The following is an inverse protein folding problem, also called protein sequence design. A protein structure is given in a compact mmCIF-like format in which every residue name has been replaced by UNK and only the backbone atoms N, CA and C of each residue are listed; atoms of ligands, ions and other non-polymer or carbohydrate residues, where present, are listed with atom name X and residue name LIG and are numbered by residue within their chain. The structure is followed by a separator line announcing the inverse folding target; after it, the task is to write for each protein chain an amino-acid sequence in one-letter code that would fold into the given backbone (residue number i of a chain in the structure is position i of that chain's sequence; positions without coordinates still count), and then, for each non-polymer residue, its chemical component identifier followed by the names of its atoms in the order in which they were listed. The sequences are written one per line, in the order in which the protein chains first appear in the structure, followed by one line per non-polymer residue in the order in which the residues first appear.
data_IF_779987065753
#
_entry.id   IF_779987065753
#
_cell.length_a   1.000
_cell.length_b   1.000
_cell.length_c   1.000
_cell.angle_alpha   90.00
_cell.angle_beta   90.00
_cell.angle_gamma   90.00
#
_symmetry.space_group_name_H-M   'P 1'
#
loop_
_entity.id
_entity.type
_entity.pdbx_description
1 polymer ?
#
# COMPACT_ATOMS: atom_id res chain seq x y z
N UNK A 1 -6.52 -24.55 27.13
CA UNK A 1 -5.54 -23.68 26.79
C UNK A 1 -6.42 -23.62 25.46
N UNK A 2 -7.21 -22.42 25.24
CA UNK A 2 -7.54 -21.98 23.60
C UNK A 2 -6.54 -22.27 22.37
N UNK A 3 -7.61 -22.41 21.42
CA UNK A 3 -6.39 -22.95 20.29
C UNK A 3 -5.63 -21.31 20.07
N UNK A 4 -4.72 -21.27 19.70
CA UNK A 4 -3.73 -19.97 19.02
C UNK A 4 -4.45 -19.37 17.67
N UNK A 5 -4.20 -17.99 17.61
CA UNK A 5 -4.93 -17.91 16.30
C UNK A 5 -4.08 -18.02 15.25
N UNK A 6 -4.78 -18.76 13.76
CA UNK A 6 -3.35 -19.19 12.78
C UNK A 6 -3.87 -17.51 12.20
N UNK A 7 -2.93 -16.82 12.09
CA UNK A 7 -2.85 -15.62 11.41
C UNK A 7 -2.15 -15.95 10.00
N UNK A 8 -1.27 -16.36 9.98
CA UNK A 8 -0.73 -17.18 8.45
C UNK A 8 -1.88 -17.57 7.95
N UNK A 9 -2.26 -18.77 7.99
CA UNK A 9 -3.57 -19.08 6.80
C UNK A 9 -4.55 -18.09 6.93
N UNK A 10 -4.94 -17.32 7.64
CA UNK A 10 -5.69 -16.11 7.07
C UNK A 10 -5.26 -15.45 6.13
N UNK A 11 -4.13 -14.77 6.49
CA UNK A 11 -3.37 -13.95 5.97
C UNK A 11 -3.14 -14.54 4.19
N UNK A 12 -3.22 -15.63 4.21
CA UNK A 12 -2.93 -16.55 2.98
C UNK A 12 -4.43 -16.54 2.63
N UNK A 13 -5.04 -17.07 3.40
CA UNK A 13 -6.69 -16.86 2.88
C UNK A 13 -7.00 -15.15 1.89
N UNK A 14 -6.79 -14.53 2.67
CA UNK A 14 -7.23 -13.16 2.24
C UNK A 14 -6.52 -12.46 1.00
N UNK A 15 -5.29 -13.12 1.02
CA UNK A 15 -4.57 -12.83 -0.21
C UNK A 15 -5.08 -13.55 -1.60
N UNK A 16 -5.31 -14.94 -1.44
CA UNK A 16 -6.06 -16.01 -2.70
C UNK A 16 -7.23 -15.67 -2.73
N UNK A 17 -7.97 -15.51 -2.14
CA UNK A 17 -9.52 -15.34 -2.57
C UNK A 17 -10.27 -14.05 -1.82
N UNK A 18 -9.91 -13.01 -1.56
CA UNK A 18 -10.43 -11.69 -1.16
C UNK A 18 -9.70 -10.73 -1.48
N UNK A 19 -8.74 -10.36 -1.62
CA UNK A 19 -7.73 -9.29 -2.31
C UNK A 19 -6.83 -10.15 -3.79
N UNK A 20 -8.14 -10.81 -4.45
CA UNK A 20 -7.93 -11.55 -5.76
C UNK A 20 -8.61 -10.17 -6.53
N UNK A 21 -8.35 -10.48 -8.13
CA UNK A 21 -8.87 -9.85 -9.26
C UNK A 21 -10.20 -9.57 -9.13
N UNK A 22 -10.39 -10.79 -9.41
CA UNK A 22 -11.99 -11.76 -9.61
C UNK A 22 -13.06 -11.45 -8.15
N UNK A 23 -12.39 -11.22 -6.84
CA UNK A 23 -13.24 -11.07 -5.96
C UNK A 23 -13.32 -9.16 -5.84
N UNK A 24 -13.06 -8.39 -6.55
CA UNK A 24 -12.91 -6.69 -6.56
C UNK A 24 -11.86 -6.42 -6.12
N UNK A 25 -10.58 -6.78 -6.28
CA UNK A 25 -9.18 -6.37 -6.51
C UNK A 25 -9.25 -5.24 -7.61
N UNK A 26 -9.23 -4.07 -7.34
CA UNK A 26 -8.96 -3.49 -8.05
C UNK A 26 -7.61 -2.77 -8.53
N UNK A 27 -6.98 -3.25 -9.95
CA UNK A 27 -6.05 -2.73 -9.83
C UNK A 27 -5.40 -1.10 -10.11
N UNK A 28 -4.28 -0.83 -9.52
CA UNK A 28 -4.14 0.63 -9.45
C UNK A 28 -4.92 1.05 -8.01
N UNK A 29 -5.56 1.02 -7.37
CA UNK A 29 -5.93 1.23 -5.83
C UNK A 29 -4.87 0.21 -5.08
N UNK A 30 -4.32 1.27 -3.76
CA UNK A 30 -3.50 0.54 -2.49
C UNK A 30 -4.89 -0.92 -2.10
N UNK A 31 -4.24 -2.30 -1.57
CA UNK A 31 -4.97 -2.67 -0.47
C UNK A 31 -4.27 -2.62 0.20
N UNK A 32 -5.18 -2.61 1.53
CA UNK A 32 -4.90 -2.87 3.22
C UNK A 32 -5.34 -4.01 3.30
N UNK A 33 -4.89 -5.03 4.51
CA UNK A 33 -5.43 -5.87 5.14
C UNK A 33 -4.76 -5.19 6.70
N UNK A 34 -6.15 -5.27 7.72
CA UNK A 34 -5.70 -4.90 8.77
C UNK A 34 -6.04 -6.10 9.79
N UNK A 35 -5.00 -6.58 10.36
CA UNK A 35 -4.92 -8.04 11.58
C UNK A 35 -5.37 -7.80 12.88
N UNK A 36 -6.34 -8.17 13.49
CA UNK A 36 -6.79 -8.05 14.89
C UNK A 36 -6.48 -9.53 15.36
N UNK A 37 -5.26 -9.34 17.04
CA UNK A 37 -4.83 -10.33 17.27
C UNK A 37 -5.34 -10.28 19.01
N UNK A 38 -5.26 -11.50 19.47
CA UNK A 38 -5.17 -11.39 20.69
C UNK A 38 -4.56 -12.71 21.48
N UNK A 39 -3.72 -12.96 20.75
CA UNK A 39 -2.83 -13.79 20.81
C UNK A 39 -1.39 -14.42 20.24
N UNK A 40 -0.72 -14.78 20.58
CA UNK A 40 0.86 -15.30 19.45
C UNK A 40 -0.04 -16.44 18.37
N UNK A 41 0.54 -16.33 17.10
CA UNK A 41 0.02 -17.08 16.22
C UNK A 41 0.06 -18.29 16.22
N UNK A 42 -0.11 -19.57 16.06
CA UNK A 42 -0.16 -21.05 16.56
C UNK A 42 0.62 -21.27 14.90
N UNK A 43 0.68 -20.45 13.63
CA UNK A 43 1.35 -20.64 12.64
C UNK A 43 2.26 -19.48 11.89
N UNK A 44 3.10 -19.84 10.91
CA UNK A 44 4.25 -18.98 10.82
C UNK A 44 3.75 -17.90 9.78
N UNK A 45 2.50 -16.86 10.41
CA UNK A 45 2.39 -15.44 10.10
C UNK A 45 3.07 -14.74 9.46
N UNK A 46 4.62 -14.86 9.34
CA UNK A 46 5.39 -13.82 8.74
C UNK A 46 6.17 -14.08 8.01
N UNK A 47 6.04 -15.64 7.10
CA UNK A 47 6.27 -15.61 6.24
C UNK A 47 4.85 -15.67 5.25
N UNK A 48 3.56 -15.51 5.68
CA UNK A 48 2.30 -15.42 4.62
C UNK A 48 1.99 -14.00 4.88
N UNK A 49 2.63 -13.11 5.75
CA UNK A 49 2.59 -11.26 5.35
C UNK A 49 3.98 -10.96 4.76
N UNK A 50 5.09 -11.85 4.31
CA UNK A 50 6.05 -11.46 3.38
C UNK A 50 5.14 -11.51 2.64
N UNK A 51 4.71 -12.55 1.89
CA UNK A 51 3.79 -12.95 0.60
C UNK A 51 3.02 -11.87 0.31
N UNK A 52 2.10 -11.17 1.11
CA UNK A 52 1.28 -10.80 1.35
C UNK A 52 1.45 -9.27 0.58
N UNK A 53 2.59 -8.74 1.47
CA UNK A 53 3.03 -7.49 1.33
C UNK A 53 3.87 -7.82 -0.12
N UNK A 54 4.52 -8.56 -0.55
CA UNK A 54 5.05 -8.61 -1.60
C UNK A 54 4.02 -8.81 -2.97
N UNK A 55 3.06 -8.91 -2.42
CA UNK A 55 1.99 -8.43 -3.57
C UNK A 55 1.02 -7.02 -3.70
N UNK A 56 2.05 -6.54 -3.05
CA UNK A 56 1.56 -4.97 -2.71
C UNK A 56 0.49 -4.62 -1.85
N UNK A 57 0.10 -5.09 -1.09
CA UNK A 57 -0.68 -5.55 -0.10
C UNK A 57 -0.12 -4.70 1.56
N UNK A 58 -0.73 -3.38 1.49
CA UNK A 58 0.03 -2.96 3.22
C UNK A 58 -1.02 -3.74 4.16
N UNK A 59 -0.13 -3.69 5.37
CA UNK A 59 -0.71 -4.59 6.33
C UNK A 59 -0.45 -3.88 7.62
N UNK A 60 -1.70 -3.96 8.28
CA UNK A 60 -1.71 -2.57 9.88
C UNK A 60 -2.20 -4.29 10.32
N UNK A 61 -1.66 -4.11 11.79
CA UNK A 61 -2.10 -4.48 13.19
C UNK A 61 -2.68 -3.96 14.02
N UNK A 62 -3.67 -4.80 14.80
CA UNK A 62 -4.00 -4.26 16.12
C UNK A 62 -3.86 -5.65 16.90
N UNK A 63 -2.82 -4.65 18.07
CA UNK A 63 -3.15 -5.61 19.16
C UNK A 63 -3.87 -5.93 20.07
N UNK A 64 -4.58 -6.56 20.51
CA UNK A 64 -5.47 -6.68 22.02
C UNK A 64 -4.32 -7.58 23.35
N UNK A 65 -5.51 -7.65 24.28
CA UNK A 65 -5.00 -8.18 25.27
C UNK A 65 -4.70 -9.89 25.00
N UNK A 66 -3.25 -10.26 25.09
CA UNK A 66 -2.56 -11.33 25.21
C UNK A 66 -1.46 -11.40 23.66
N UNK A 67 -2.11 -10.35 22.76
CA UNK A 67 -1.09 -10.76 21.44
C UNK A 67 0.26 -10.30 21.42
N UNK A 68 1.13 -10.86 20.75
CA UNK A 68 2.76 -10.79 20.73
C UNK A 68 2.75 -9.96 19.41
N UNK A 69 3.41 -8.83 20.39
CA UNK A 69 3.91 -7.57 19.33
C UNK A 69 5.11 -7.56 18.79
N UNK A 70 5.97 -8.14 19.49
CA UNK A 70 7.20 -8.73 18.49
C UNK A 70 6.78 -9.72 16.84
N UNK A 71 5.63 -10.52 17.52
CA UNK A 71 5.17 -11.21 16.36
C UNK A 71 4.73 -10.16 15.09
N UNK A 72 3.58 -9.54 16.16
CA UNK A 72 2.79 -8.49 14.90
C UNK A 72 4.41 -7.19 13.99
N UNK A 73 4.99 -6.88 15.07
CA UNK A 73 6.20 -6.16 13.92
C UNK A 73 6.34 -6.53 12.86
N UNK A 74 6.47 -7.81 12.77
CA UNK A 74 7.19 -8.71 11.57
C UNK A 74 6.04 -9.05 10.60
N UNK A 75 4.94 -8.41 10.94
CA UNK A 75 3.42 -9.19 10.44
C UNK A 75 3.13 -8.03 9.27
N UNK A 76 2.97 -6.97 9.92
CA UNK A 76 2.88 -5.16 9.33
C UNK A 76 3.89 -4.90 8.71
N UNK A 77 3.84 -3.78 7.68
CA UNK A 77 4.01 -3.38 6.41
C UNK A 77 5.03 -2.32 7.20
N UNK A 78 5.17 -1.95 7.79
CA UNK A 78 6.05 -0.74 8.71
C UNK A 78 6.05 -0.63 10.27
N UNK A 79 7.05 -0.84 11.06
CA UNK A 79 7.06 -0.51 12.10
C UNK A 79 6.87 0.97 13.12
N UNK A 80 6.20 1.54 12.10
CA UNK A 80 5.74 3.03 12.21
C UNK A 80 4.28 3.13 13.05
N UNK A 81 3.82 3.76 14.09
CA UNK A 81 3.10 3.73 15.24
C UNK A 81 1.18 3.57 14.54
N UNK A 82 1.63 3.77 13.18
CA UNK A 82 0.45 4.01 12.31
C UNK A 82 -0.38 2.70 11.98
N UNK A 83 0.82 1.95 11.41
CA UNK A 83 0.70 0.17 11.52
C UNK A 83 0.79 -0.59 12.87
N UNK A 84 0.62 -0.69 13.80
CA UNK A 84 0.39 -1.31 15.30
C UNK A 84 -0.10 -0.45 16.13
N UNK A 85 -1.36 -1.01 16.18
CA UNK A 85 -2.50 -0.18 17.34
C UNK A 85 -2.50 -1.09 18.08
N UNK A 86 -3.01 -0.63 19.64
CA UNK A 86 -3.09 -0.94 20.63
C UNK A 86 -4.62 -1.01 21.36
N UNK A 87 -5.17 -2.22 21.23
CA UNK A 87 -6.76 -1.55 21.94
C UNK A 87 -6.97 -1.37 23.42
N UNK A 88 -7.29 -0.39 24.30
CA UNK A 88 -6.94 -0.11 25.31
C UNK A 88 -8.67 -0.45 25.81
N UNK A 89 -9.44 -1.17 24.85
CA UNK A 89 -10.77 -1.15 25.49
C UNK A 89 -11.94 -0.25 25.26
N UNK A 90 -11.50 0.88 23.89
CA UNK A 90 -12.68 1.59 22.95
C UNK A 90 -12.18 1.59 21.65
N UNK A 91 -12.73 0.70 20.62
CA UNK A 91 -12.41 0.15 19.83
C UNK A 91 -13.13 1.35 18.81
N UNK A 92 -14.33 2.09 19.49
CA UNK A 92 -14.47 3.20 18.58
C UNK A 92 -13.45 4.57 18.37
N UNK A 93 -12.29 4.48 19.58
CA UNK A 93 -11.64 5.62 19.51
C UNK A 93 -10.08 5.37 18.75
N UNK A 94 -9.88 3.88 18.39
CA UNK A 94 -9.25 3.20 16.94
C UNK A 94 -9.79 3.65 15.81
N UNK A 95 -10.66 3.49 15.77
CA UNK A 95 -11.66 3.42 14.50
C UNK A 95 -11.15 4.92 13.74
N UNK A 96 -11.14 5.71 15.02
CA UNK A 96 -10.51 7.18 14.42
C UNK A 96 -9.60 7.52 14.17
N UNK A 97 -8.44 7.19 14.73
CA UNK A 97 -7.13 6.89 14.19
C UNK A 97 -7.03 6.07 12.96
N UNK A 98 -7.40 5.09 13.01
CA UNK A 98 -7.31 3.91 11.82
C UNK A 98 -8.25 4.63 10.82
N UNK A 99 -8.63 4.56 10.53
CA UNK A 99 -9.42 5.76 9.18
C UNK A 99 -8.42 6.85 9.33
N UNK A 100 -7.99 7.84 9.75
CA UNK A 100 -7.16 9.00 9.17
C UNK A 100 -5.96 8.43 8.74
N UNK A 101 -5.30 7.38 9.42
CA UNK A 101 -4.11 6.78 8.69
C UNK A 101 -4.71 6.42 7.65
N UNK A 102 -5.64 5.44 7.59
CA UNK A 102 -6.38 4.57 6.36
C UNK A 102 -5.94 5.89 5.14
N UNK A 103 -6.84 6.96 5.22
CA UNK A 103 -6.44 7.80 4.16
C UNK A 103 -5.62 8.54 4.08
N UNK A 104 -4.36 8.54 4.63
CA UNK A 104 -2.63 9.16 4.30
C UNK A 104 -2.40 7.80 3.85
N UNK A 105 -2.27 6.58 4.23
CA UNK A 105 -1.89 5.70 3.24
C UNK A 105 -2.22 5.33 1.83
N UNK A 106 -3.59 5.84 1.53
CA UNK A 106 -4.48 5.31 0.45
C UNK A 106 -3.67 6.77 -0.42
N UNK A 107 -3.86 8.10 -0.07
CA UNK A 107 -3.55 9.31 -0.41
C UNK A 107 -1.72 9.54 -0.84
N UNK A 108 -0.91 9.14 -0.30
CA UNK A 108 0.24 9.17 -0.13
C UNK A 108 0.62 8.76 -1.92
N UNK A 109 -0.02 7.38 -1.91
CA UNK A 109 0.42 6.76 -3.34
C UNK A 109 -0.58 7.23 -4.73
N UNK A 110 -1.59 8.59 -4.49
CA UNK A 110 -2.16 9.14 -5.49
C UNK A 110 -1.24 10.02 -6.05
N UNK A 111 0.16 10.45 -5.19
CA UNK A 111 1.27 11.37 -5.65
C UNK A 111 2.48 10.85 -5.83
N UNK A 112 2.57 9.57 -6.54
CA UNK A 112 3.96 9.35 -7.10
C UNK A 112 3.33 9.28 -8.62
N UNK A 113 2.87 9.99 -9.31
CA UNK A 113 2.88 10.76 -10.38
C UNK A 113 4.64 11.94 -10.20
N UNK A 114 5.43 11.25 -10.43
CA UNK A 114 7.07 11.99 -10.24
C UNK A 114 6.37 12.70 -11.76
N UNK A 115 6.17 14.10 -11.81
CA UNK A 115 6.02 15.31 -12.48
C UNK A 115 7.00 16.06 -12.17
N UNK A 116 8.46 15.59 -12.74
CA UNK A 116 9.27 16.24 -12.21
C UNK A 116 11.11 16.39 -12.93
N UNK A 117 11.32 15.88 -14.28
CA UNK A 117 11.92 16.75 -14.87
C UNK A 117 12.10 16.09 -16.18
N UNK A 118 11.85 16.85 -16.89
CA UNK A 118 11.47 17.36 -18.24
C UNK A 118 12.22 18.60 -18.89
N UNK A 119 13.40 19.16 -17.68
CA UNK A 119 13.63 20.32 -18.40
C UNK A 119 15.14 20.54 -18.44
N UNK A 120 15.76 19.38 -18.84
CA UNK A 120 17.09 19.46 -19.30
C UNK A 120 17.43 18.91 -20.52
N UNK A 121 16.65 19.04 -21.32
CA UNK A 121 17.28 18.59 -22.81
C UNK A 121 16.96 19.28 -24.55
N UNK A 122 16.27 20.64 -23.81
CA UNK A 122 16.43 21.71 -24.80
C UNK A 122 17.86 23.03 -24.95
N UNK A 123 18.14 22.60 -24.11
CA UNK A 123 19.50 23.07 -23.61
C UNK A 123 21.19 22.60 -24.51
N UNK A 124 20.37 21.47 -25.25
CA UNK A 124 21.57 21.00 -25.76
C UNK A 124 21.87 20.87 -27.53
N UNK A 125 20.71 21.40 -28.00
CA UNK A 125 20.04 21.35 -29.41
C UNK A 125 20.06 23.08 -30.16
N UNK A 126 21.12 23.34 -30.48
CA UNK A 126 21.41 24.78 -30.69
C UNK A 126 21.00 24.92 -32.19
N UNK A 127 20.09 23.61 -32.63
CA UNK A 127 19.32 23.90 -34.24
C UNK A 127 18.21 24.42 -34.34
N UNK A 128 17.41 23.84 -32.92
CA UNK A 128 15.90 24.71 -32.92
C UNK A 128 15.25 26.07 -32.82
N UNK A 129 16.40 27.04 -32.74
CA UNK A 129 15.85 28.26 -33.06
C UNK A 129 16.05 29.22 -34.00
N UNK A 130 16.28 28.67 -35.24
CA UNK A 130 16.68 29.52 -36.54
C UNK A 130 16.18 28.75 -37.55
N UNK A 131 14.77 28.89 -38.27
CA UNK A 131 14.39 29.72 -39.59
C UNK A 131 12.97 29.93 -39.70
N UNK A 132 13.54 31.39 -39.15
CA UNK A 132 11.84 32.34 -40.13
C UNK A 132 12.34 32.17 -41.30
N UNK A 133 11.94 32.47 -42.28
CA UNK A 133 11.87 32.87 -43.64
C UNK A 133 11.25 31.83 -44.61
N UNK A 134 10.22 32.88 -45.66
CA UNK A 134 9.27 31.83 -46.32
C UNK A 134 9.74 30.94 -47.42
N UNK A 135 8.72 30.85 -48.20
CA UNK A 135 8.91 30.25 -49.11
C UNK A 135 7.11 29.69 -50.34
N UNK A 136 7.07 30.20 -51.30
CA UNK A 136 5.89 30.23 -52.14
C UNK A 136 5.38 29.27 -52.00
N UNK A 137 3.66 28.72 -52.30
CA UNK A 137 2.80 27.66 -52.93
C UNK A 137 2.44 27.96 -54.22
N UNK A 138 2.81 26.96 -55.00
CA UNK A 138 2.21 26.51 -56.26
C UNK A 138 0.85 25.84 -56.03
N UNK A 139 -0.98 26.80 -56.83
CA UNK A 139 -1.51 25.65 -56.66
C UNK A 139 -1.96 24.45 -57.64
N UNK A 140 -2.65 23.93 -56.98
CA UNK A 140 -3.80 22.66 -57.84
C UNK A 140 -3.48 23.11 -59.56
N UNK A 141 -3.91 21.65 -59.97
CA UNK A 141 -4.38 21.28 -60.90
C UNK A 141 -4.72 19.82 -61.04
#
# INVERSE_FOLDING_TARGET
MPPSPSLGAAITFARTYLLSPGAGRRPGVPAVLVVLADGPSGDDAIAAARDIKAGGVQVLAVSLEGADREQLRRVVTSEDPRYIYQDGGALAELEGELTDDLCTIISIRGEKGDRGEAVSALASHPWLVAQGGGAAYPKAS
#
